data_IF_522889329553
#
_entry.id   IF_522889329553
#
_cell.length_a   1.000
_cell.length_b   1.000
_cell.length_c   1.000
_cell.angle_alpha   90.00
_cell.angle_beta   90.00
_cell.angle_gamma   90.00
#
_symmetry.space_group_name_H-M   'P 1'
#
loop_
_entity.id
_entity.type
_entity.pdbx_description
1 polymer ?
#
# COMPACT_ATOMS: atom_id res chain seq x y z
N UNK A 1 2.14 -31.12 -40.13
CA UNK A 1 0.92 -31.69 -39.32
C UNK A 1 0.89 -30.94 -38.13
N UNK A 2 0.06 -29.66 -37.59
CA UNK A 2 0.00 -28.55 -36.67
C UNK A 2 -0.75 -29.76 -35.71
N UNK A 3 0.68 -30.05 -34.45
CA UNK A 3 -0.39 -30.78 -33.07
C UNK A 3 -0.80 -29.77 -32.81
N UNK A 4 -2.34 -29.60 -32.34
CA UNK A 4 -2.91 -28.96 -31.61
C UNK A 4 -2.82 -28.58 -30.04
N UNK A 5 -2.11 -28.08 -29.47
CA UNK A 5 -2.17 -27.47 -28.51
C UNK A 5 -3.24 -28.23 -27.42
N UNK A 6 -3.41 -28.86 -27.18
CA UNK A 6 -4.66 -29.40 -26.01
C UNK A 6 -4.45 -28.86 -25.08
N UNK A 7 -4.99 -27.30 -24.99
CA UNK A 7 -5.33 -27.07 -23.71
C UNK A 7 -6.28 -27.53 -22.45
N UNK A 8 -5.19 -28.72 -22.07
CA UNK A 8 -5.54 -29.21 -21.14
C UNK A 8 -6.40 -28.36 -19.89
N UNK A 9 -7.23 -28.10 -19.17
CA UNK A 9 -7.68 -27.10 -18.09
C UNK A 9 -7.03 -27.29 -17.03
N UNK A 10 -6.28 -26.49 -15.89
CA UNK A 10 -5.68 -26.87 -14.82
C UNK A 10 -6.09 -27.64 -14.12
N UNK A 11 -5.51 -28.97 -13.34
CA UNK A 11 -6.08 -29.34 -12.23
C UNK A 11 -6.26 -28.35 -11.41
N UNK A 12 -7.29 -29.04 -10.38
CA UNK A 12 -8.13 -28.03 -8.76
C UNK A 12 -6.79 -27.82 -8.18
N UNK A 13 -5.68 -28.90 -8.02
CA UNK A 13 -4.27 -28.50 -7.25
C UNK A 13 -3.38 -27.09 -7.78
N UNK A 14 -3.53 -27.29 -9.36
CA UNK A 14 -2.89 -26.04 -9.87
C UNK A 14 -3.56 -24.71 -9.68
N UNK A 15 -4.85 -24.98 -9.55
CA UNK A 15 -5.62 -23.74 -9.10
C UNK A 15 -5.37 -23.19 -7.73
N UNK A 16 -5.67 -24.12 -7.30
CA UNK A 16 -5.49 -23.84 -5.55
C UNK A 16 -3.78 -22.93 -5.22
N UNK A 17 -2.90 -24.00 -5.99
CA UNK A 17 -1.20 -23.44 -5.89
C UNK A 17 -1.54 -21.95 -6.69
N UNK A 18 -2.25 -21.44 -7.84
CA UNK A 18 -2.24 -20.30 -8.74
C UNK A 18 -2.96 -19.01 -7.99
N UNK A 19 -4.21 -19.61 -7.05
CA UNK A 19 -4.52 -18.52 -6.26
C UNK A 19 -3.56 -17.80 -5.06
N UNK A 20 -3.29 -19.20 -4.16
CA UNK A 20 -2.20 -18.91 -3.14
C UNK A 20 -1.00 -18.16 -3.60
N UNK A 21 -0.45 -18.31 -4.90
CA UNK A 21 0.60 -17.42 -5.41
C UNK A 21 -0.09 -15.95 -5.74
N UNK A 22 -1.00 -16.02 -5.91
CA UNK A 22 -1.58 -14.71 -6.44
C UNK A 22 -1.97 -13.88 -5.08
N UNK A 23 -2.42 -14.67 -3.80
CA UNK A 23 -2.67 -14.20 -3.13
C UNK A 23 -1.22 -13.28 -2.34
N UNK A 24 -0.27 -14.01 -2.54
CA UNK A 24 1.15 -13.80 -1.50
C UNK A 24 1.59 -12.29 -2.48
N UNK A 25 1.49 -12.83 -4.33
CA UNK A 25 1.97 -11.36 -4.51
C UNK A 25 0.84 -9.96 -4.57
N UNK A 26 -0.28 -10.69 -4.14
CA UNK A 26 -1.28 -8.69 -3.71
C UNK A 26 -0.55 -8.70 -2.45
N UNK A 27 -0.45 -9.65 -1.34
CA UNK A 27 0.30 -8.73 -0.10
C UNK A 27 1.07 -8.21 -0.20
N UNK A 28 2.50 -8.97 -0.99
CA UNK A 28 3.93 -8.19 -0.94
C UNK A 28 3.83 -7.17 -1.85
N UNK A 29 2.76 -6.79 -2.65
CA UNK A 29 2.65 -5.82 -3.50
C UNK A 29 2.25 -4.86 -2.35
N UNK A 30 1.06 -4.94 -1.39
CA UNK A 30 0.55 -3.75 -0.14
C UNK A 30 1.69 -3.60 0.75
N UNK A 31 2.76 -4.36 1.01
CA UNK A 31 3.52 -4.64 2.04
C UNK A 31 4.85 -3.31 0.99
N UNK A 32 4.90 -3.99 0.32
CA UNK A 32 5.86 -2.45 -0.95
C UNK A 32 5.33 -1.06 -0.59
N UNK A 33 3.97 -0.98 -0.98
CA UNK A 33 3.78 0.59 -0.70
C UNK A 33 3.71 1.07 0.29
N UNK A 34 3.44 0.02 1.81
CA UNK A 34 2.90 0.81 2.72
C UNK A 34 4.66 0.61 3.49
N UNK A 35 5.77 0.66 2.58
CA UNK A 35 7.35 0.97 2.99
C UNK A 35 7.58 2.09 2.14
N UNK A 36 7.01 2.60 0.70
CA UNK A 36 7.01 3.76 0.32
C UNK A 36 6.33 4.93 1.02
N UNK A 37 5.37 4.41 1.40
CA UNK A 37 4.89 5.53 2.36
C UNK A 37 5.34 6.00 3.69
N UNK A 38 5.74 5.25 4.53
CA UNK A 38 6.75 4.91 5.29
C UNK A 38 8.33 6.05 4.69
N UNK A 39 8.41 5.89 3.46
CA UNK A 39 9.71 6.64 3.51
C UNK A 39 9.41 8.04 2.93
N UNK A 40 8.25 8.46 2.53
CA UNK A 40 7.81 9.79 1.89
C UNK A 40 7.38 9.91 3.11
N UNK A 41 6.53 9.39 4.59
CA UNK A 41 6.38 10.66 5.22
C UNK A 41 8.08 10.84 6.12
N UNK A 42 9.12 10.04 6.55
CA UNK A 42 10.24 10.45 6.78
C UNK A 42 10.98 11.91 5.85
N UNK A 43 10.47 11.47 4.68
CA UNK A 43 11.34 13.11 3.80
C UNK A 43 10.51 13.75 3.96
N UNK A 44 9.02 13.99 3.70
CA UNK A 44 7.99 14.94 4.11
C UNK A 44 8.84 15.51 5.74
N UNK A 45 8.62 14.67 6.75
CA UNK A 45 9.19 15.42 8.50
C UNK A 45 10.74 15.81 7.72
N UNK A 46 11.72 15.46 7.24
CA UNK A 46 12.87 15.42 7.15
C UNK A 46 12.82 17.30 6.83
N UNK A 47 12.13 17.09 5.65
CA UNK A 47 11.72 18.78 5.06
C UNK A 47 11.08 19.65 5.65
N UNK A 48 10.19 19.46 6.39
CA UNK A 48 9.73 20.11 7.43
C UNK A 48 10.59 20.34 8.73
N UNK A 49 11.12 19.93 9.08
CA UNK A 49 12.60 20.62 9.94
C UNK A 49 13.76 21.32 9.68
N UNK A 50 14.05 21.29 8.26
CA UNK A 50 15.26 21.46 7.28
C UNK A 50 13.97 23.24 7.22
N UNK A 51 13.29 23.36 6.68
CA UNK A 51 12.56 24.72 6.35
C UNK A 51 11.78 25.45 7.55
N UNK A 52 11.56 24.65 8.88
CA UNK A 52 12.04 25.20 10.28
C UNK A 52 13.08 26.22 10.85
N UNK A 53 14.45 25.43 10.14
CA UNK A 53 15.73 25.61 10.06
C UNK A 53 15.67 26.79 9.79
N UNK A 54 16.01 27.23 8.43
CA UNK A 54 16.14 28.23 7.22
C UNK A 54 14.66 29.17 8.09
N UNK A 55 14.07 29.30 8.76
CA UNK A 55 13.31 30.02 8.88
C UNK A 55 13.58 30.88 9.96
N UNK A 56 14.22 29.97 10.84
CA UNK A 56 14.76 30.80 12.12
C UNK A 56 16.19 31.20 11.89
N UNK A 57 16.89 30.74 10.84
CA UNK A 57 17.95 31.05 10.66
C UNK A 57 18.05 32.69 9.44
N UNK A 58 16.87 32.96 9.13
CA UNK A 58 16.84 34.24 7.98
C UNK A 58 15.52 34.98 9.30
N UNK A 59 14.97 34.71 10.19
CA UNK A 59 14.90 35.98 11.39
C UNK A 59 12.91 35.16 11.50
N UNK A 60 12.89 34.55 12.61
CA UNK A 60 11.50 33.77 13.38
C UNK A 60 10.92 35.31 14.00
N UNK A 61 10.93 36.43 13.62
CA UNK A 61 10.19 38.00 14.03
C UNK A 61 9.67 38.25 12.88
N UNK A 62 10.69 37.90 12.02
CA UNK A 62 9.77 38.46 10.39
C UNK A 62 8.44 37.92 9.76
N UNK A 63 7.51 38.81 9.97
CA UNK A 63 5.89 38.97 9.60
C UNK A 63 5.68 37.52 8.40
N UNK A 64 7.27 37.63 7.24
CA UNK A 64 6.41 36.60 6.56
C UNK A 64 7.47 35.22 6.36
N UNK A 65 8.38 35.34 7.34
CA UNK A 65 9.13 33.34 8.04
C UNK A 65 7.79 32.99 8.72
N UNK A 66 6.96 33.93 9.22
CA UNK A 66 6.08 33.49 9.95
C UNK A 66 4.97 33.09 9.51
N UNK A 67 4.57 33.50 8.64
CA UNK A 67 3.66 33.46 7.70
C UNK A 67 3.04 32.01 6.85
N UNK A 68 5.13 31.75 6.53
CA UNK A 68 5.45 30.24 5.81
C UNK A 68 5.43 29.47 6.96
N UNK A 69 6.36 29.46 7.93
CA UNK A 69 5.92 28.62 8.99
C UNK A 69 4.52 27.93 8.93
N UNK A 70 3.57 28.43 9.53
CA UNK A 70 2.29 28.41 9.59
C UNK A 70 1.68 27.76 8.66
N UNK A 71 1.62 28.66 7.30
CA UNK A 71 1.21 27.56 6.06
C UNK A 71 1.73 26.40 6.34
N UNK A 72 3.17 26.13 6.08
CA UNK A 72 3.82 24.96 6.49
C UNK A 72 3.35 23.63 7.15
N UNK A 73 3.10 24.55 8.45
CA UNK A 73 2.75 23.88 9.54
C UNK A 73 1.03 22.80 9.45
N UNK A 74 0.37 23.64 8.99
CA UNK A 74 -1.13 23.52 8.22
C UNK A 74 -0.85 22.22 6.87
N UNK A 75 0.44 22.65 6.74
CA UNK A 75 -0.05 21.55 5.36
C UNK A 75 0.50 20.30 5.81
N UNK A 76 1.51 20.00 6.62
CA UNK A 76 2.27 19.01 7.42
C UNK A 76 1.26 18.13 7.94
N UNK A 77 0.21 19.25 8.73
CA UNK A 77 -1.02 18.44 9.75
C UNK A 77 -1.58 17.80 8.52
N UNK A 78 -2.20 18.32 7.25
CA UNK A 78 -3.23 17.73 6.50
C UNK A 78 -2.53 16.24 5.60
N UNK A 79 -1.15 16.63 5.76
CA UNK A 79 -0.13 15.27 4.66
C UNK A 79 -0.36 14.09 5.58
N UNK A 80 -0.34 14.82 7.18
CA UNK A 80 -0.17 13.43 8.23
C UNK A 80 -1.36 12.84 8.18
N UNK A 81 -2.53 13.50 8.43
CA UNK A 81 -3.65 13.14 8.28
C UNK A 81 -4.03 11.79 6.93
N UNK A 82 -3.62 12.83 6.21
CA UNK A 82 -4.35 11.72 4.66
C UNK A 82 -3.04 10.32 4.73
N UNK A 83 -2.06 10.30 5.16
CA UNK A 83 -1.10 9.47 5.17
C UNK A 83 -1.70 8.31 6.36
N UNK A 84 -2.63 8.91 7.41
CA UNK A 84 -3.15 8.10 8.31
C UNK A 84 -4.10 7.24 7.63
N UNK A 85 -4.92 8.02 7.20
CA UNK A 85 -6.37 7.15 6.17
C UNK A 85 -5.73 6.62 4.93
N UNK A 86 -4.61 6.59 4.57
CA UNK A 86 -4.28 5.50 3.28
C UNK A 86 -3.10 4.16 3.83
N UNK A 87 -2.84 4.43 5.30
CA UNK A 87 -2.85 3.08 6.08
C UNK A 87 -3.52 2.38 5.98
N UNK A 88 -5.07 2.77 6.78
CA UNK A 88 -5.79 2.42 7.50
C UNK A 88 -6.47 1.48 6.11
N UNK A 89 -6.64 2.42 5.02
CA UNK A 89 -6.76 1.95 3.63
C UNK A 89 -6.33 0.35 2.90
N UNK A 90 -5.18 0.47 3.43
CA UNK A 90 -3.58 -0.42 3.21
C UNK A 90 -4.20 -1.71 4.12
N UNK A 91 -4.26 -1.37 5.21
CA UNK A 91 -4.90 -2.53 6.42
C UNK A 91 -6.17 -3.14 6.27
N UNK A 92 -7.40 -2.13 5.44
CA UNK A 92 -8.80 -2.93 5.07
C UNK A 92 -8.13 -3.38 3.70
N UNK A 93 -7.33 -3.01 2.71
CA UNK A 93 -7.03 -3.82 1.26
C UNK A 93 -6.47 -5.50 1.40
N UNK A 94 -5.74 -5.04 2.61
CA UNK A 94 -4.74 -6.56 3.19
C UNK A 94 -5.89 -7.39 3.52
N UNK A 95 -6.51 -6.97 4.39
CA UNK A 95 -8.01 -7.74 4.94
C UNK A 95 -8.85 -8.40 3.73
N UNK A 96 -9.62 -7.42 2.80
CA UNK A 96 -10.17 -7.85 1.96
C UNK A 96 -9.40 -9.01 0.59
N UNK A 97 -8.52 -8.67 0.55
CA UNK A 97 -7.19 -9.68 -0.01
C UNK A 97 -7.43 -11.25 0.53
N UNK A 98 -7.51 -10.93 1.74
CA UNK A 98 -7.60 -12.42 2.98
C UNK A 98 -8.32 -12.84 2.54
N UNK A 99 -9.94 -12.34 2.84
CA UNK A 99 -11.05 -12.99 2.74
C UNK A 99 -11.28 -13.59 1.44
N UNK A 100 -11.02 -12.76 0.18
CA UNK A 100 -11.33 -13.16 -1.14
C UNK A 100 -10.76 -14.46 -1.19
N UNK A 101 -9.13 -14.84 -1.18
CA UNK A 101 -8.33 -15.76 -1.06
C UNK A 101 -9.30 -17.00 -0.76
N UNK A 102 -9.44 -16.82 1.02
CA UNK A 102 -9.73 -17.77 1.74
C UNK A 102 -11.14 -18.44 1.07
N UNK A 103 -12.49 -17.33 0.41
CA UNK A 103 -13.55 -17.62 -0.06
C UNK A 103 -13.08 -18.80 -0.83
N UNK A 104 -12.20 -18.24 -2.09
CA UNK A 104 -12.07 -18.95 -3.38
C UNK A 104 -11.51 -20.14 -2.92
N UNK A 105 -10.65 -20.28 -1.94
CA UNK A 105 -9.80 -21.67 -1.83
C UNK A 105 -10.62 -22.92 -1.17
N UNK A 106 -11.84 -22.09 -0.17
CA UNK A 106 -12.75 -22.51 -0.21
C UNK A 106 -13.70 -23.43 -1.03
N UNK A 107 -13.89 -22.60 -2.29
CA UNK A 107 -14.63 -23.01 -3.80
C UNK A 107 -13.61 -24.44 -4.30
N UNK A 108 -12.41 -23.89 -4.91
CA UNK A 108 -11.75 -25.12 -5.18
C UNK A 108 -11.54 -25.68 -4.42
N UNK A 109 -11.00 -26.01 -3.17
CA UNK A 109 -11.31 -27.08 -2.34
C UNK A 109 -12.25 -27.64 -2.73
N UNK A 110 -13.99 -27.52 -2.40
CA UNK A 110 -14.84 -28.31 -2.64
C UNK A 110 -14.96 -28.90 -3.95
N UNK A 111 -14.40 -28.42 -5.09
CA UNK A 111 -14.68 -28.58 -6.40
C UNK A 111 -13.29 -29.71 -6.45
N UNK A 112 -12.56 -29.63 -5.79
CA UNK A 112 -11.42 -30.90 -5.64
C UNK A 112 -11.93 -32.20 -5.46
N UNK A 113 -13.11 -31.93 -4.12
CA UNK A 113 -13.49 -32.97 -3.35
C UNK A 113 -14.66 -33.82 -4.12
N UNK A 114 -15.04 -32.88 -5.21
CA UNK A 114 -16.33 -33.73 -6.16
C UNK A 114 -15.73 -33.91 -7.20
N UNK A 115 -14.69 -34.09 -7.89
CA UNK A 115 -14.01 -34.90 -8.38
C UNK A 115 -12.96 -36.25 -8.67
#
# INVERSE_FOLDING_TARGET
MKAVDHDVPPTADQKIRTEEEHTAERLAALDVFERELTEHRQVMRDNSARFEEVGRAIGDKEYFVQKCLAARKEVDSFVGRLVDEQVELLEQMARDVRSDSEAELCRLQREKGKA
#
